data_IF_129013579565
#
_entry.id   IF_129013579565
#
_cell.length_a   1.000
_cell.length_b   1.000
_cell.length_c   1.000
_cell.angle_alpha   90.00
_cell.angle_beta   90.00
_cell.angle_gamma   90.00
#
_symmetry.space_group_name_H-M   'P 1'
#
loop_
_entity.id
_entity.type
_entity.pdbx_description
1 polymer ?
#
# COMPACT_ATOMS: atom_id res chain seq x y z
N UNK A 1 -18.07 -20.54 11.43
CA UNK A 1 -17.70 -19.68 10.28
C UNK A 1 -16.04 -19.63 10.77
N UNK A 2 -15.40 -20.18 9.80
CA UNK A 2 -13.92 -20.18 9.82
C UNK A 2 -13.84 -18.74 10.09
N UNK A 3 -13.17 -18.46 11.50
CA UNK A 3 -12.57 -17.37 11.74
C UNK A 3 -11.24 -16.26 10.76
N UNK A 4 -10.83 -17.45 10.34
CA UNK A 4 -9.92 -16.72 9.67
C UNK A 4 -10.40 -15.55 7.62
N UNK A 5 -11.54 -16.45 7.43
CA UNK A 5 -12.16 -15.42 6.79
C UNK A 5 -13.18 -14.27 7.06
N UNK A 6 -13.77 -14.46 8.34
CA UNK A 6 -14.42 -13.62 9.13
C UNK A 6 -13.49 -11.72 9.17
N UNK A 7 -12.50 -12.52 9.88
CA UNK A 7 -11.54 -11.56 10.61
C UNK A 7 -10.02 -11.17 9.43
N UNK A 8 -9.74 -12.51 8.62
CA UNK A 8 -9.06 -12.21 7.61
C UNK A 8 -8.69 -10.74 6.55
N UNK A 9 -10.33 -10.26 6.10
CA UNK A 9 -10.84 -9.67 5.17
C UNK A 9 -10.02 -8.17 6.00
N UNK A 10 -9.78 -7.90 7.16
CA UNK A 10 -10.05 -6.84 7.94
C UNK A 10 -8.12 -6.43 8.30
N UNK A 11 -7.60 -8.10 8.75
CA UNK A 11 -6.52 -8.05 9.19
C UNK A 11 -5.57 -7.67 7.73
N UNK A 12 -6.08 -8.31 6.44
CA UNK A 12 -5.32 -7.71 5.05
C UNK A 12 -5.28 -6.66 4.81
N UNK A 13 -6.58 -5.70 4.62
CA UNK A 13 -6.89 -4.65 4.69
C UNK A 13 -6.01 -3.21 5.63
N UNK A 14 -5.94 -3.66 6.88
CA UNK A 14 -5.05 -3.59 8.42
C UNK A 14 -3.31 -3.23 7.76
N UNK A 15 -3.62 -4.61 7.54
CA UNK A 15 -1.53 -4.67 7.00
C UNK A 15 -1.57 -3.81 5.41
N UNK A 16 -2.65 -3.74 4.61
CA UNK A 16 -2.14 -3.04 3.33
C UNK A 16 -2.08 -1.67 3.42
N UNK A 17 -2.95 -0.59 4.73
CA UNK A 17 -2.80 0.63 5.23
C UNK A 17 -1.67 0.91 5.66
N UNK A 18 -1.10 -0.13 6.77
CA UNK A 18 -0.12 0.00 7.39
C UNK A 18 1.35 0.05 6.71
N UNK A 19 1.64 -0.93 5.49
CA UNK A 19 2.63 -1.18 4.38
C UNK A 19 2.40 -0.11 3.71
N UNK A 20 1.55 1.23 3.13
CA UNK A 20 1.32 1.94 2.59
C UNK A 20 1.88 3.20 3.45
N UNK A 21 1.57 3.27 4.93
CA UNK A 21 2.58 4.48 5.28
C UNK A 21 4.11 3.95 5.78
N UNK A 22 3.91 2.61 6.02
CA UNK A 22 5.96 2.18 6.36
C UNK A 22 6.53 2.78 4.80
N UNK A 23 5.89 2.41 3.39
CA UNK A 23 6.22 2.64 2.68
C UNK A 23 6.58 4.19 2.32
N UNK A 24 5.25 5.23 2.62
CA UNK A 24 5.38 6.43 2.58
C UNK A 24 6.71 7.15 3.38
N UNK A 25 6.72 6.43 4.76
CA UNK A 25 7.61 7.12 5.61
C UNK A 25 9.40 6.50 5.12
N UNK A 26 9.13 5.56 4.69
CA UNK A 26 10.82 4.86 4.16
C UNK A 26 10.97 6.14 2.50
N UNK A 27 10.32 5.96 1.93
CA UNK A 27 10.35 7.02 0.97
C UNK A 27 10.67 8.23 1.23
N UNK A 28 9.85 9.29 2.28
CA UNK A 28 10.36 10.49 2.62
C UNK A 28 11.83 10.59 3.42
N UNK A 29 12.06 9.54 3.99
CA UNK A 29 13.20 9.49 4.72
C UNK A 29 14.61 9.24 3.50
N UNK A 30 14.35 8.46 2.70
CA UNK A 30 15.39 8.34 1.23
C UNK A 30 15.22 9.72 0.35
N UNK A 31 13.95 10.44 0.70
CA UNK A 31 14.08 11.66 -0.31
C UNK A 31 15.33 12.80 0.64
N UNK A 32 14.94 12.81 1.95
CA UNK A 32 15.84 13.68 3.18
C UNK A 32 17.21 13.35 2.62
N UNK A 33 17.70 11.60 2.54
CA UNK A 33 18.88 11.61 2.75
C UNK A 33 19.58 12.08 1.19
N UNK A 34 18.58 11.79 0.17
CA UNK A 34 19.14 12.52 -1.23
C UNK A 34 19.34 14.21 -1.53
N UNK A 35 18.32 14.53 -0.93
CA UNK A 35 18.45 16.05 -1.11
C UNK A 35 19.90 16.62 -0.36
N UNK A 36 20.74 15.39 0.76
CA UNK A 36 21.18 15.69 1.70
C UNK A 36 22.59 15.48 1.04
N UNK A 37 22.92 14.59 -0.52
CA UNK A 37 23.52 14.08 -1.27
C UNK A 37 23.50 15.06 -2.06
N UNK A 38 22.77 15.85 -2.69
CA UNK A 38 22.78 16.90 -3.42
C UNK A 38 23.11 18.28 -3.12
N UNK A 39 22.71 18.32 -2.14
CA UNK A 39 22.97 19.44 -1.46
C UNK A 39 24.62 19.57 -1.23
N UNK A 40 25.39 18.27 -0.70
CA UNK A 40 27.02 18.08 -0.46
C UNK A 40 27.91 18.30 -1.76
N UNK A 41 27.02 17.43 -2.86
CA UNK A 41 27.02 17.33 -4.31
C UNK A 41 27.30 19.27 -4.62
N UNK A 42 26.70 20.37 -4.28
CA UNK A 42 26.82 21.43 -4.71
C UNK A 42 27.74 22.23 -4.16
N UNK A 43 27.66 21.39 -3.42
CA UNK A 43 28.84 23.02 -1.69
C UNK A 43 30.28 22.44 -2.11
N UNK A 44 30.55 21.17 -1.90
CA UNK A 44 31.60 20.56 -1.11
C UNK A 44 32.29 20.00 -2.67
N UNK A 45 31.74 19.82 -3.70
CA UNK A 45 32.24 18.88 -4.93
C UNK A 45 32.46 18.05 -4.99
N UNK A 46 33.35 17.10 -5.82
CA UNK A 46 33.42 15.41 -5.50
C UNK A 46 32.60 14.57 -5.83
N UNK A 47 32.02 15.06 -6.22
CA UNK A 47 30.15 13.85 -7.45
C UNK A 47 30.53 13.49 -8.51
N UNK A 48 31.74 13.54 -9.12
CA UNK A 48 32.36 12.93 -10.23
C UNK A 48 32.14 11.61 -10.45
N UNK A 49 31.27 11.19 -11.38
CA UNK A 49 31.07 9.40 -11.54
C UNK A 49 32.48 8.90 -12.18
N UNK A 50 33.02 7.61 -11.62
CA UNK A 50 34.08 7.28 -12.00
C UNK A 50 33.87 5.83 -13.66
N UNK A 51 34.22 5.62 -14.11
CA UNK A 51 34.27 4.53 -15.39
C UNK A 51 33.28 3.54 -14.68
N UNK A 52 32.72 3.32 -13.63
CA UNK A 52 32.01 1.93 -13.30
C UNK A 52 30.56 2.51 -12.41
N UNK A 53 30.28 3.63 -13.28
CA UNK A 53 29.41 4.35 -12.98
C UNK A 53 28.97 4.50 -10.98
N UNK A 54 30.32 4.96 -10.43
CA UNK A 54 30.27 4.52 -8.70
C UNK A 54 30.51 6.56 -8.52
N UNK A 55 30.64 6.94 -7.48
CA UNK A 55 31.18 8.49 -7.22
C UNK A 55 32.90 8.53 -6.77
N UNK A 56 33.48 8.86 -7.19
CA UNK A 56 34.94 8.56 -7.28
C UNK A 56 35.20 9.27 -5.52
N UNK A 57 34.25 9.93 -4.81
CA UNK A 57 34.51 10.57 -3.49
C UNK A 57 33.42 9.17 -2.90
N UNK A 58 34.77 8.70 -1.86
CA UNK A 58 34.14 7.81 -0.70
C UNK A 58 32.83 8.15 -0.12
N UNK A 59 32.71 9.55 0.37
CA UNK A 59 32.07 10.17 1.27
C UNK A 59 30.41 10.77 0.51
N UNK A 60 30.29 10.47 -0.36
CA UNK A 60 29.78 10.67 -1.76
C UNK A 60 29.07 9.22 -2.42
N UNK A 61 29.70 8.43 -1.67
CA UNK A 61 29.25 6.96 -2.06
C UNK A 61 28.49 6.31 -1.01
N UNK A 62 29.18 6.67 0.36
CA UNK A 62 28.11 6.19 1.53
C UNK A 62 27.27 6.86 1.16
N UNK A 63 26.55 8.25 1.50
CA UNK A 63 25.47 8.88 1.42
C UNK A 63 24.54 7.93 0.06
N UNK A 64 24.86 8.55 -0.78
CA UNK A 64 24.87 7.42 -1.86
C UNK A 64 23.60 5.51 -1.71
N UNK A 65 24.48 5.20 -1.21
CA UNK A 65 24.77 3.90 -0.83
C UNK A 65 23.25 3.74 0.52
N UNK A 66 23.04 4.84 1.44
CA UNK A 66 22.03 5.11 2.04
C UNK A 66 20.88 5.18 1.47
N UNK A 67 20.59 6.38 0.71
CA UNK A 67 19.55 6.44 -0.51
C UNK A 67 19.13 5.11 -1.16
N UNK A 68 20.07 4.45 -1.50
CA UNK A 68 20.04 2.98 -2.09
C UNK A 68 19.32 2.31 -1.16
N UNK A 69 19.17 2.28 0.21
CA UNK A 69 19.12 0.91 1.29
C UNK A 69 17.44 1.86 1.81
N UNK A 70 17.34 2.85 1.80
CA UNK A 70 16.36 3.61 1.68
C UNK A 70 15.10 3.11 0.83
N UNK A 71 15.87 3.54 -0.94
CA UNK A 71 14.82 2.71 -1.53
C UNK A 71 14.19 1.56 -1.60
N UNK A 72 15.40 0.55 -1.37
CA UNK A 72 14.72 -0.83 -1.24
C UNK A 72 13.87 -1.30 -0.09
N UNK A 73 14.00 -0.69 0.97
CA UNK A 73 12.95 -0.53 2.04
C UNK A 73 11.76 -0.27 1.40
N UNK A 74 11.73 0.45 0.64
CA UNK A 74 9.94 1.54 0.57
C UNK A 74 9.83 0.73 -0.82
N UNK A 75 10.43 -0.17 -1.57
CA UNK A 75 9.71 -0.82 -2.76
C UNK A 75 9.37 -2.08 -1.87
N UNK A 76 10.01 -2.44 -0.68
CA UNK A 76 9.94 -4.00 -0.11
C UNK A 76 8.19 -3.15 0.65
N UNK A 77 7.76 -2.68 1.47
CA UNK A 77 6.95 -2.59 1.62
C UNK A 77 5.66 -1.88 1.13
N UNK A 78 5.61 -1.36 -0.39
CA UNK A 78 4.75 -1.07 -0.83
C UNK A 78 4.38 -2.29 -2.23
N UNK A 79 5.48 -3.20 -2.41
CA UNK A 79 4.77 -4.97 -2.70
C UNK A 79 3.90 -5.18 -1.77
N UNK A 80 4.69 -5.40 -0.38
CA UNK A 80 3.73 -5.62 1.10
C UNK A 80 1.98 -5.32 0.71
N UNK A 81 2.33 -4.11 0.93
CA UNK A 81 0.77 -3.52 0.13
C UNK A 81 -0.12 -3.90 -0.32
N UNK A 82 1.02 -3.94 -1.80
CA UNK A 82 -0.15 -4.59 -2.95
C UNK A 82 -0.72 -5.44 -2.84
N UNK A 83 0.44 -6.61 -2.20
CA UNK A 83 -0.05 -7.77 -1.99
C UNK A 83 -0.96 -8.42 -0.73
N UNK A 84 -1.09 -7.32 -0.17
CA UNK A 84 -2.00 -7.59 1.26
C UNK A 84 -3.77 -6.82 0.75
N UNK A 85 -3.30 -5.93 -0.16
CA UNK A 85 -4.75 -5.38 -0.79
C UNK A 85 -5.60 -6.08 -1.67
N UNK A 86 -4.44 -7.19 -2.82
CA UNK A 86 -5.24 -8.07 -3.17
C UNK A 86 -5.73 -9.37 -2.76
N UNK A 87 -4.95 -9.90 -1.44
CA UNK A 87 -5.65 -10.73 -0.11
C UNK A 87 -6.88 -9.83 0.07
N UNK A 88 -7.00 -8.96 0.61
CA UNK A 88 -8.34 -8.69 1.37
C UNK A 88 -9.55 -8.13 0.31
N UNK A 89 -9.21 -8.28 -1.51
CA UNK A 89 -10.15 -8.26 -1.97
C UNK A 89 -11.08 -9.73 -2.52
N UNK A 90 -9.87 -10.91 -2.78
CA UNK A 90 -10.12 -11.95 -2.28
C UNK A 90 -10.59 -12.46 -1.60
N UNK A 91 -9.93 -12.15 -0.49
CA UNK A 91 -10.77 -12.77 0.99
C UNK A 91 -12.96 -12.45 0.77
N UNK A 92 -12.67 -11.19 0.28
CA UNK A 92 -14.04 -10.25 0.43
C UNK A 92 -14.80 -11.06 -0.55
N UNK A 93 -14.30 -11.49 -1.85
CA UNK A 93 -14.92 -12.02 -3.14
C UNK A 93 -15.44 -13.52 -2.54
N UNK A 94 -14.65 -14.05 -1.54
CA UNK A 94 -14.55 -15.42 -1.57
C UNK A 94 -15.49 -15.58 -0.14
N UNK A 95 -15.99 -14.32 0.38
CA UNK A 95 -17.27 -13.94 1.63
C UNK A 95 -18.16 -14.15 1.05
N UNK A 96 -18.47 -12.89 -0.51
CA UNK A 96 -19.62 -12.87 -0.86
C UNK A 96 -19.97 -13.87 -1.66
N UNK A 97 -19.56 -14.82 -2.69
CA UNK A 97 -19.47 -16.25 -3.09
C UNK A 97 -20.34 -17.40 -2.05
N UNK A 98 -20.08 -16.85 -0.74
CA UNK A 98 -21.23 -17.96 0.12
C UNK A 98 -22.55 -17.79 0.77
N UNK A 99 -22.68 -16.95 0.02
CA UNK A 99 -23.99 -16.47 0.34
C UNK A 99 -24.53 -16.24 1.38
N UNK A 100 -23.97 -16.10 2.81
CA UNK A 100 -24.33 -16.18 3.93
C UNK A 100 -23.89 -14.34 4.08
N UNK A 101 -24.89 -13.50 3.63
CA UNK A 101 -24.39 -11.87 4.12
C UNK A 101 -24.11 -11.68 5.39
N UNK A 102 -23.12 -11.30 5.71
CA UNK A 102 -22.28 -11.17 7.08
C UNK A 102 -23.25 -9.77 7.59
N UNK A 103 -23.40 -9.58 8.68
CA UNK A 103 -23.97 -8.93 9.73
C UNK A 103 -22.75 -7.46 9.59
N UNK A 104 -21.90 -7.65 9.03
CA UNK A 104 -20.43 -6.35 9.14
C UNK A 104 -20.58 -5.97 8.03
N UNK A 105 -21.16 -6.14 6.88
CA UNK A 105 -20.72 -5.65 5.78
C UNK A 105 -21.58 -4.13 5.92
N UNK A 106 -21.69 -2.98 5.79
CA UNK A 106 -22.76 -1.81 5.96
C UNK A 106 -23.60 -1.36 4.80
N UNK A 107 -23.57 -2.07 3.92
CA UNK A 107 -24.41 -2.32 2.95
C UNK A 107 -25.72 -3.51 2.87
N UNK A 108 -25.91 -3.63 4.20
CA UNK A 108 -27.14 -4.28 4.90
C UNK A 108 -28.53 -4.13 3.81
N UNK A 109 -28.73 -2.63 3.28
CA UNK A 109 -30.19 -1.84 2.53
C UNK A 109 -29.63 -1.79 1.01
N UNK A 110 -28.58 -2.71 0.46
CA UNK A 110 -28.54 -2.24 -1.03
C UNK A 110 -28.67 -3.33 -1.82
N UNK A 111 -29.80 -3.17 -2.30
CA UNK A 111 -30.62 -4.09 -3.09
C UNK A 111 -29.99 -3.81 -4.60
N UNK A 112 -29.70 -4.81 -5.44
CA UNK A 112 -29.24 -4.53 -6.44
C UNK A 112 -30.07 -5.44 -7.61
N UNK A 113 -31.22 -5.32 -8.05
CA UNK A 113 -31.68 -5.65 -9.43
C UNK A 113 -31.61 -5.38 -10.52
N UNK A 114 -30.82 -6.76 -11.00
CA UNK A 114 -30.15 -6.56 -12.69
C UNK A 114 -31.34 -7.11 -13.24
N UNK A 115 -32.56 -5.88 -13.95
CA UNK A 115 -33.46 -6.39 -15.40
C UNK A 115 -33.06 -6.36 -16.45
N UNK A 116 -34.01 -6.25 -17.55
CA UNK A 116 -33.89 -6.48 -18.78
C UNK A 116 -33.76 -4.74 -19.57
N UNK A 117 -33.85 -3.95 -18.47
CA UNK A 117 -33.83 -2.45 -19.15
C UNK A 117 -32.52 -2.14 -17.79
N UNK A 118 -31.76 -2.77 -17.24
CA UNK A 118 -30.51 -2.01 -16.69
C UNK A 118 -30.51 -2.26 -15.24
N UNK A 119 -29.58 -2.00 -14.54
CA UNK A 119 -29.47 -2.07 -13.33
C UNK A 119 -30.30 -1.10 -12.35
N UNK A 120 -31.04 -1.69 -11.38
CA UNK A 120 -31.69 -1.08 -10.20
C UNK A 120 -30.75 -1.35 -9.01
N UNK A 121 -30.38 0.19 -8.60
CA UNK A 121 -29.95 -0.01 -7.29
C UNK A 121 -30.90 1.03 -6.26
N UNK A 122 -31.64 0.15 -5.18
CA UNK A 122 -32.39 0.20 -3.93
C UNK A 122 -31.74 0.31 -2.53
N UNK A 123 -31.90 1.10 -1.84
CA UNK A 123 -31.69 0.98 -0.28
C UNK A 123 -33.04 0.84 0.56
N UNK A 124 -32.67 -0.05 1.23
CA UNK A 124 -33.81 -0.66 2.54
C UNK A 124 -32.93 -0.10 3.33
N UNK A 125 -33.70 1.03 4.27
CA UNK A 125 -33.54 1.60 5.13
C UNK A 125 -34.83 1.21 6.39
N UNK A 126 -34.01 0.37 7.85
CA UNK A 126 -34.67 -0.32 8.46
C UNK A 126 -35.21 1.41 9.47
N UNK A 127 -36.52 1.51 9.38
CA UNK A 127 -37.38 2.04 10.48
C UNK A 127 -37.15 1.63 11.79
N UNK A 128 -36.58 2.06 12.67
CA UNK A 128 -36.60 1.95 13.87
C UNK A 128 -37.59 2.45 14.59
N UNK A 129 -38.92 1.52 15.34
CA UNK A 129 -39.79 1.93 15.87
C UNK A 129 -39.36 1.89 17.11
#
# INVERSE_FOLDING_TARGET
>A
MPLAIHYGKWVTAALAVGFTALGVRAHNGADTDFRGLVEYCHQVGGCALGPDGRYTSREAEARYRAVVRGDRAARAYLLGAQAALVGSVVMFVLELKRGRGTRNIPYSGLIVETGPRGTRLGLAVPLRR
#
